data_IF_387718469848
#
_entry.id   IF_387718469848
#
_cell.length_a   1.000
_cell.length_b   1.000
_cell.length_c   1.000
_cell.angle_alpha   90.00
_cell.angle_beta   90.00
_cell.angle_gamma   90.00
#
_symmetry.space_group_name_H-M   'P 1'
#
loop_
_entity.id
_entity.type
_entity.pdbx_description
1 polymer ?
#
# COMPACT_ATOMS: atom_id res chain seq x y z
N UNK A 1 -44.76 0.35 -51.20
CA UNK A 1 -43.33 -0.54 -51.23
C UNK A 1 -42.75 0.50 -50.11
N UNK A 2 -43.57 0.91 -49.01
CA UNK A 2 -42.95 1.60 -47.92
C UNK A 2 -43.51 1.45 -46.78
N UNK A 3 -43.78 -0.04 -46.34
CA UNK A 3 -44.15 -0.14 -44.64
C UNK A 3 -43.79 -1.62 -44.31
N UNK A 4 -42.35 -2.04 -44.08
CA UNK A 4 -41.83 -2.98 -43.20
C UNK A 4 -40.68 -2.96 -42.72
N UNK A 5 -40.37 -1.36 -42.23
CA UNK A 5 -39.13 -1.35 -41.42
C UNK A 5 -39.35 -0.87 -40.08
N UNK A 6 -40.64 -0.53 -39.30
CA UNK A 6 -40.70 0.04 -38.01
C UNK A 6 -41.25 -0.91 -36.71
N UNK A 7 -41.00 -2.27 -36.50
CA UNK A 7 -41.32 -3.13 -35.66
C UNK A 7 -39.81 -4.31 -35.10
N UNK A 8 -38.70 -3.54 -35.19
CA UNK A 8 -37.67 -4.04 -34.39
C UNK A 8 -36.92 -3.62 -33.29
N UNK A 9 -37.81 -2.24 -33.07
CA UNK A 9 -37.04 -1.52 -31.85
C UNK A 9 -37.28 -1.32 -30.74
N UNK A 10 -38.95 -2.12 -30.05
CA UNK A 10 -39.58 -2.11 -28.89
C UNK A 10 -39.60 -4.14 -28.59
N UNK A 11 -38.14 -4.37 -27.58
CA UNK A 11 -38.12 -5.42 -27.41
C UNK A 11 -36.57 -5.48 -26.45
N UNK A 12 -36.02 -4.56 -25.72
CA UNK A 12 -34.82 -4.59 -25.01
C UNK A 12 -35.28 -3.81 -23.89
N UNK A 13 -36.10 -4.11 -23.13
CA UNK A 13 -36.08 -3.65 -21.77
C UNK A 13 -37.17 -4.86 -20.69
N UNK A 14 -36.49 -4.90 -19.33
CA UNK A 14 -37.16 -5.89 -18.29
C UNK A 14 -36.59 -7.15 -18.12
N UNK A 15 -35.42 -7.12 -18.71
CA UNK A 15 -34.88 -8.10 -17.55
C UNK A 15 -34.57 -7.87 -16.07
N UNK A 16 -35.85 -8.07 -15.46
CA UNK A 16 -35.87 -7.66 -14.12
C UNK A 16 -35.07 -9.03 -13.17
N UNK A 17 -33.84 -8.32 -12.81
CA UNK A 17 -32.99 -9.30 -11.85
C UNK A 17 -33.68 -9.26 -10.72
N UNK A 18 -34.99 -11.31 -10.52
CA UNK A 18 -34.95 -11.61 -9.85
C UNK A 18 -33.53 -11.95 -8.57
N UNK A 19 -33.19 -11.11 -7.87
CA UNK A 19 -32.12 -11.26 -6.74
C UNK A 19 -32.77 -12.24 -5.89
N UNK A 20 -32.38 -13.13 -5.88
CA UNK A 20 -32.44 -14.38 -5.27
C UNK A 20 -31.70 -13.98 -3.96
N UNK A 21 -32.72 -13.39 -2.99
CA UNK A 21 -31.96 -13.39 -1.42
C UNK A 21 -31.46 -14.43 -1.48
N UNK A 22 -30.51 -14.73 -1.35
CA UNK A 22 -29.14 -15.72 -0.74
C UNK A 22 -29.27 -15.42 0.69
N UNK A 23 -29.50 -15.84 1.37
CA UNK A 23 -30.08 -15.37 3.13
C UNK A 23 -28.67 -16.50 3.55
N UNK A 24 -27.29 -16.01 3.04
CA UNK A 24 -26.16 -17.02 3.99
C UNK A 24 -25.99 -16.55 4.98
N UNK A 25 -26.43 -17.77 5.79
CA UNK A 25 -26.77 -17.50 7.32
C UNK A 25 -25.28 -18.02 7.43
N UNK A 26 -24.64 -16.96 7.96
CA UNK A 26 -23.11 -17.08 8.55
C UNK A 26 -23.49 -17.67 9.74
N UNK A 27 -22.40 -18.43 10.20
CA UNK A 27 -22.72 -18.75 11.91
C UNK A 27 -22.31 -17.60 12.78
N UNK A 28 -23.14 -16.96 13.28
CA UNK A 28 -22.60 -16.23 14.41
C UNK A 28 -21.72 -16.03 15.61
N UNK A 29 -20.22 -16.45 14.91
CA UNK A 29 -19.28 -16.29 15.80
C UNK A 29 -18.93 -14.96 15.72
N UNK A 30 -19.43 -14.51 17.44
CA UNK A 30 -19.65 -13.17 18.06
C UNK A 30 -17.63 -13.37 18.52
N UNK A 31 -16.78 -13.17 18.05
CA UNK A 31 -15.03 -12.88 18.43
C UNK A 31 -15.36 -11.88 19.92
N UNK A 32 -14.67 -13.14 20.84
CA UNK A 32 -14.87 -13.22 21.98
C UNK A 32 -13.39 -12.12 21.91
N UNK A 33 -13.16 -11.00 22.74
CA UNK A 33 -11.73 -10.63 23.77
C UNK A 33 -12.19 -10.84 24.92
N UNK A 34 -10.62 -11.10 25.12
CA UNK A 34 -10.22 -11.18 26.29
C UNK A 34 -9.74 -10.39 27.01
N UNK A 35 -8.68 -10.75 27.94
CA UNK A 35 -7.65 -9.90 28.98
C UNK A 35 -6.47 -9.20 27.58
N UNK A 36 -6.12 -7.66 27.25
CA UNK A 36 -5.22 -7.83 26.49
C UNK A 36 -3.82 -8.67 26.83
N UNK A 37 -3.12 -9.38 26.21
CA UNK A 37 -1.82 -9.64 26.12
C UNK A 37 -0.74 -8.87 25.68
N UNK A 38 0.55 -9.35 26.08
CA UNK A 38 1.40 -8.49 25.09
C UNK A 38 2.59 -9.66 24.88
N UNK A 39 3.47 -9.38 23.85
CA UNK A 39 4.27 -10.49 23.29
C UNK A 39 5.72 -9.69 22.79
N UNK A 40 6.30 -10.20 23.52
CA UNK A 40 7.90 -9.47 23.35
C UNK A 40 8.29 -10.47 22.05
N UNK A 41 9.01 -9.35 20.79
CA UNK A 41 9.68 -9.59 19.84
C UNK A 41 10.99 -9.28 20.03
N UNK A 42 11.58 -10.37 19.53
CA UNK A 42 13.31 -10.14 20.17
C UNK A 42 14.05 -10.87 18.87
N UNK A 43 13.91 -10.67 17.49
CA UNK A 43 14.71 -11.21 16.56
C UNK A 43 16.11 -11.14 15.96
N UNK A 44 17.13 -11.89 16.42
CA UNK A 44 18.60 -11.88 16.69
C UNK A 44 18.85 -11.07 14.91
N UNK A 45 20.00 -10.67 14.83
CA UNK A 45 20.29 -10.45 13.08
C UNK A 45 21.38 -11.99 12.98
N UNK A 46 20.35 -12.55 11.72
CA UNK A 46 21.14 -13.81 11.48
C UNK A 46 22.53 -13.67 11.48
N UNK A 47 23.20 -14.55 11.21
CA UNK A 47 24.85 -14.59 11.05
C UNK A 47 25.17 -14.61 9.77
N UNK A 48 26.11 -14.35 8.67
CA UNK A 48 26.30 -14.10 7.19
C UNK A 48 25.65 -13.26 6.34
N UNK A 49 26.28 -13.06 5.34
CA UNK A 49 25.62 -12.03 4.42
C UNK A 49 24.55 -11.82 3.49
N UNK A 50 23.78 -13.17 3.40
CA UNK A 50 22.94 -13.33 2.77
C UNK A 50 22.02 -12.51 2.62
N UNK A 51 21.34 -11.88 1.94
CA UNK A 51 19.75 -11.20 2.13
C UNK A 51 18.21 -12.27 2.56
N UNK A 52 17.99 -11.00 3.41
CA UNK A 52 16.95 -11.68 4.24
C UNK A 52 15.74 -11.03 3.73
N UNK A 53 14.43 -12.31 3.76
CA UNK A 53 13.23 -11.68 3.67
C UNK A 53 12.64 -11.77 4.63
N UNK A 54 11.94 -10.45 5.29
CA UNK A 54 11.39 -10.78 6.22
C UNK A 54 9.50 -10.10 6.10
N UNK A 55 9.29 -10.95 6.50
CA UNK A 55 7.46 -11.18 6.18
C UNK A 55 6.55 -11.10 6.93
N UNK A 56 5.92 -9.62 7.34
CA UNK A 56 4.45 -9.47 8.41
C UNK A 56 3.35 -9.70 7.84
N UNK A 57 2.75 -10.48 8.04
CA UNK A 57 1.46 -11.24 8.24
C UNK A 57 0.26 -10.76 8.83
N UNK A 58 -0.40 -9.72 8.89
CA UNK A 58 -2.06 -9.02 9.68
C UNK A 58 -2.95 -9.27 9.45
N UNK A 59 -4.21 -9.76 9.79
CA UNK A 59 -5.16 -10.22 9.75
C UNK A 59 -6.31 -8.57 9.34
N UNK A 60 -6.27 -8.24 11.03
CA UNK A 60 -6.40 -6.83 11.02
C UNK A 60 -6.12 -6.33 12.28
N UNK A 61 -5.92 -4.66 12.47
CA UNK A 61 -5.79 -4.31 13.59
C UNK A 61 -4.52 -2.45 13.20
N UNK A 62 -3.53 -2.59 14.33
CA UNK A 62 -2.71 -1.20 13.52
C UNK A 62 -1.39 -1.91 13.64
N UNK A 63 -0.35 -1.10 12.30
CA UNK A 63 0.67 -2.09 12.22
C UNK A 63 1.99 -0.73 12.68
N UNK A 64 2.31 -0.21 13.54
CA UNK A 64 3.57 0.97 12.93
C UNK A 64 5.17 0.22 13.00
N UNK A 65 6.32 0.71 12.42
CA UNK A 65 7.63 0.01 11.65
C UNK A 65 8.29 1.48 12.06
N UNK A 66 9.25 1.37 12.60
CA UNK A 66 10.44 2.90 12.56
C UNK A 66 11.63 2.17 12.49
N UNK A 67 12.77 2.61 11.97
CA UNK A 67 14.21 2.06 11.80
C UNK A 67 14.70 1.43 13.70
N UNK A 68 15.33 0.63 13.68
CA UNK A 68 15.64 0.33 14.76
C UNK A 68 17.34 0.37 15.21
N UNK A 69 17.70 -0.07 15.80
CA UNK A 69 19.43 -0.84 16.26
C UNK A 69 19.60 -1.77 15.15
N UNK A 70 21.04 -1.36 15.06
CA UNK A 70 21.98 -2.53 14.58
C UNK A 70 22.08 -4.01 15.36
N UNK A 71 21.59 -3.92 16.43
CA UNK A 71 21.29 -5.60 17.41
C UNK A 71 20.71 -6.45 17.22
N UNK A 72 19.71 -6.22 16.46
CA UNK A 72 18.39 -6.82 16.31
C UNK A 72 17.74 -6.96 15.22
N UNK A 73 17.13 -7.73 13.98
CA UNK A 73 17.08 -7.79 12.82
C UNK A 73 15.54 -7.22 13.07
N UNK A 74 14.49 -7.64 14.27
CA UNK A 74 13.12 -7.21 14.72
C UNK A 74 13.36 -7.20 16.16
N UNK A 75 12.70 -6.08 16.34
CA UNK A 75 12.80 -6.16 17.65
C UNK A 75 11.13 -5.03 18.16
N UNK A 76 10.60 -5.10 18.94
CA UNK A 76 9.62 -4.50 19.71
C UNK A 76 8.35 -5.42 20.00
N UNK A 77 6.89 -5.19 20.22
CA UNK A 77 5.92 -5.47 20.77
C UNK A 77 4.35 -5.81 19.99
N UNK A 78 3.91 -7.04 20.34
CA UNK A 78 2.61 -7.25 19.86
C UNK A 78 1.71 -7.05 21.19
N UNK A 79 0.69 -6.34 20.96
CA UNK A 79 -0.23 -6.25 21.81
C UNK A 79 -1.37 -6.79 21.15
N UNK A 80 -2.53 -8.18 21.77
CA UNK A 80 -3.96 -8.54 21.33
C UNK A 80 -4.64 -9.18 22.75
N UNK A 81 -6.13 -8.73 22.13
CA UNK A 81 -6.95 -8.58 22.95
C UNK A 81 -7.99 -10.45 22.25
N UNK A 82 -7.48 -11.11 21.57
CA UNK A 82 -8.49 -12.42 21.45
C UNK A 82 -6.85 -13.02 21.16
N UNK A 83 -7.19 -14.18 21.92
CA UNK A 83 -6.19 -15.46 21.87
C UNK A 83 -5.43 -15.81 20.14
N UNK A 84 -6.54 -15.95 19.65
CA UNK A 84 -6.17 -16.62 18.73
C UNK A 84 -5.48 -15.50 17.15
N UNK A 85 -5.27 -14.26 17.97
CA UNK A 85 -4.42 -13.27 17.50
C UNK A 85 -2.83 -13.45 17.78
N UNK A 86 -2.56 -14.41 19.06
CA UNK A 86 -1.22 -14.57 19.27
C UNK A 86 -0.08 -14.79 18.02
N UNK A 87 0.83 -13.75 18.13
CA UNK A 87 1.74 -13.77 16.86
C UNK A 87 2.51 -15.01 16.84
N UNK A 88 2.90 -15.30 16.20
CA UNK A 88 3.79 -16.69 15.17
C UNK A 88 5.04 -15.77 14.99
N UNK A 89 6.17 -16.49 15.03
CA UNK A 89 7.49 -16.13 14.68
C UNK A 89 8.40 -17.92 13.43
N UNK A 90 7.77 -17.96 12.36
CA UNK A 90 8.58 -18.78 11.42
C UNK A 90 9.62 -18.30 10.96
N UNK A 91 10.83 -19.41 10.87
CA UNK A 91 11.95 -19.03 9.78
C UNK A 91 12.41 -20.35 9.17
N UNK A 92 12.49 -20.01 7.38
CA UNK A 92 12.26 -20.75 6.58
C UNK A 92 13.45 -20.43 5.62
N UNK A 93 15.02 -20.94 6.03
CA UNK A 93 15.96 -20.76 5.35
C UNK A 93 16.12 -18.97 5.66
N UNK A 94 16.47 -18.55 5.31
CA UNK A 94 16.70 -16.86 4.72
C UNK A 94 15.28 -16.15 5.05
N UNK A 95 13.86 -16.80 5.16
CA UNK A 95 12.73 -15.56 5.18
C UNK A 95 12.57 -16.06 6.50
N UNK A 96 12.35 -14.98 7.39
CA UNK A 96 11.73 -14.53 8.87
C UNK A 96 10.30 -13.91 8.13
N UNK A 97 9.03 -15.01 9.07
CA UNK A 97 7.53 -14.38 8.76
C UNK A 97 7.04 -14.42 10.29
N UNK A 98 6.87 -13.24 10.49
CA UNK A 98 6.04 -12.92 12.25
C UNK A 98 4.59 -12.55 11.19
N UNK A 99 3.42 -13.67 11.78
CA UNK A 99 2.21 -13.67 11.46
C UNK A 99 1.41 -13.39 12.67
N UNK A 100 0.36 -13.24 12.13
CA UNK A 100 -0.98 -13.03 13.55
C UNK A 100 -1.59 -14.36 13.47
N UNK A 101 -2.29 -15.37 14.38
CA UNK A 101 -2.28 -16.33 14.57
C UNK A 101 -3.95 -16.95 13.55
N UNK A 102 -3.81 -18.01 13.29
CA UNK A 102 -5.38 -17.91 12.78
C UNK A 102 -6.20 -18.16 13.60
N UNK A 103 -7.02 -16.31 12.87
CA UNK A 103 -8.24 -16.54 13.44
C UNK A 103 -9.41 -17.15 12.34
N UNK A 104 -9.52 -18.05 12.31
CA UNK A 104 -10.24 -19.34 11.23
C UNK A 104 -11.75 -18.03 10.30
N UNK A 105 -11.61 -16.92 10.57
CA UNK A 105 -12.66 -16.45 9.58
C UNK A 105 -13.32 -16.67 8.38
N UNK A 106 -14.17 -17.24 8.31
CA UNK A 106 -15.02 -17.23 7.03
C UNK A 106 -16.17 -15.79 6.61
N UNK A 107 -15.51 -14.97 6.23
CA UNK A 107 -16.13 -13.96 5.84
C UNK A 107 -15.46 -12.50 6.27
N UNK A 108 -16.34 -11.27 6.28
CA UNK A 108 -16.05 -10.17 7.14
C UNK A 108 -15.88 -10.47 9.03
N UNK A 109 -15.14 -10.05 9.53
CA UNK A 109 -15.96 -10.74 11.24
C UNK A 109 -16.55 -8.87 11.49
N UNK A 110 -17.07 -9.36 12.55
CA UNK A 110 -17.22 -8.19 13.24
C UNK A 110 -16.65 -7.86 14.43
N UNK A 111 -15.82 -6.85 14.44
CA UNK A 111 -14.77 -6.55 15.48
C UNK A 111 -15.64 -5.91 16.84
N UNK A 112 -15.66 -6.54 18.02
CA UNK A 112 -16.29 -6.19 19.14
C UNK A 112 -15.17 -4.28 19.09
N UNK A 113 -15.53 -3.53 19.77
CA UNK A 113 -15.14 -2.29 20.43
C UNK A 113 -14.31 -2.29 21.04
N UNK A 114 -14.24 -3.43 22.00
CA UNK A 114 -13.04 -3.15 22.36
C UNK A 114 -11.64 -4.30 21.84
N UNK A 115 -11.54 -4.28 20.61
CA UNK A 115 -10.66 -5.06 19.78
C UNK A 115 -9.33 -4.21 19.85
N UNK A 116 -8.00 -5.20 19.85
CA UNK A 116 -7.01 -4.44 20.50
C UNK A 116 -5.97 -5.30 19.44
N UNK A 117 -5.73 -5.37 18.64
CA UNK A 117 -4.44 -5.52 17.99
C UNK A 117 -2.77 -4.69 17.35
N UNK A 118 -2.12 -4.29 18.02
CA UNK A 118 -1.18 -3.36 17.78
C UNK A 118 -0.34 -4.07 17.41
N UNK A 119 0.59 -3.87 16.13
CA UNK A 119 2.26 -4.02 16.10
C UNK A 119 2.98 -3.37 16.15
N UNK A 120 4.06 -3.33 17.51
CA UNK A 120 4.92 -1.88 17.50
C UNK A 120 6.36 -2.09 17.04
N UNK A 121 6.78 -2.31 15.68
CA UNK A 121 8.33 -3.23 15.69
C UNK A 121 9.33 -1.55 14.69
N UNK A 122 10.47 -2.41 15.10
CA UNK A 122 11.72 -1.62 14.89
C UNK A 122 12.25 -2.65 14.04
N UNK A 123 13.16 -2.30 13.09
CA UNK A 123 13.84 -3.40 11.86
C UNK A 123 14.89 -2.59 11.92
N UNK A 124 16.21 -3.54 12.07
CA UNK A 124 17.46 -3.33 12.24
C UNK A 124 17.91 -2.59 10.76
N UNK A 125 19.42 -2.62 10.50
CA UNK A 125 20.00 -2.16 9.44
C UNK A 125 20.43 -3.09 8.60
N UNK A 126 19.86 -4.62 8.64
CA UNK A 126 20.79 -5.70 8.14
C UNK A 126 19.83 -5.58 6.75
N UNK A 127 20.42 -5.66 5.54
CA UNK A 127 19.93 -5.61 3.89
C UNK A 127 18.39 -6.66 4.32
N UNK A 128 17.65 -6.40 4.03
CA UNK A 128 16.50 -7.06 3.71
C UNK A 128 15.34 -6.75 2.75
N UNK A 129 14.62 -7.72 2.33
CA UNK A 129 13.65 -8.20 1.37
C UNK A 129 12.11 -8.05 2.34
N UNK A 130 11.56 -6.98 2.39
CA UNK A 130 10.20 -6.54 3.28
C UNK A 130 9.00 -6.46 2.36
N UNK A 131 8.29 -7.77 2.95
CA UNK A 131 6.75 -8.12 2.40
C UNK A 131 5.90 -7.81 3.95
N UNK A 132 4.38 -6.81 3.55
CA UNK A 132 3.72 -7.01 4.21
C UNK A 132 2.71 -7.30 3.85
N UNK A 133 1.88 -8.06 4.41
CA UNK A 133 0.78 -8.81 3.85
C UNK A 133 -0.40 -8.53 4.92
N UNK A 134 -1.33 -7.11 4.86
CA UNK A 134 -2.13 -7.42 5.88
C UNK A 134 -4.28 -7.27 5.15
N UNK A 135 -4.76 -7.63 5.94
CA UNK A 135 -6.22 -7.63 5.63
C UNK A 135 -6.92 -6.01 5.74
N UNK A 136 -7.12 -5.81 7.07
CA UNK A 136 -8.14 -4.58 7.49
C UNK A 136 -7.19 -3.84 8.44
N UNK A 137 -6.22 -2.57 8.32
CA UNK A 137 -5.24 -2.14 8.74
C UNK A 137 -4.93 -0.69 8.87
N UNK A 138 -4.21 -0.22 9.99
CA UNK A 138 -4.04 1.10 9.94
C UNK A 138 -2.50 1.27 10.22
N UNK A 139 -1.70 1.35 9.02
CA UNK A 139 -0.26 1.26 9.22
C UNK A 139 0.11 2.61 8.87
N UNK A 140 1.11 2.72 9.86
CA UNK A 140 2.28 3.97 10.13
C UNK A 140 3.75 3.13 9.95
N UNK A 141 4.63 3.57 8.86
CA UNK A 141 5.59 3.06 8.45
C UNK A 141 6.81 4.14 8.11
N UNK A 142 7.88 4.07 8.90
CA UNK A 142 8.76 5.06 8.83
C UNK A 142 10.13 4.07 8.20
N UNK A 143 10.53 4.05 7.37
CA UNK A 143 11.62 3.23 6.41
C UNK A 143 12.98 3.62 5.95
N UNK A 144 13.00 5.31 6.14
CA UNK A 144 13.87 5.91 5.95
C UNK A 144 15.63 5.72 7.14
N UNK A 145 16.51 5.38 6.15
CA UNK A 145 17.27 4.70 7.11
C UNK A 145 17.30 3.20 7.05
N UNK A 146 17.51 2.69 6.56
CA UNK A 146 16.96 1.36 6.65
C UNK A 146 17.74 0.33 5.32
N UNK A 147 18.16 -0.70 5.22
CA UNK A 147 18.86 -1.23 3.65
C UNK A 147 17.69 -2.10 3.45
N UNK A 148 16.36 -1.41 2.99
CA UNK A 148 15.85 -2.26 2.02
C UNK A 148 16.04 -2.69 0.49
N UNK A 149 16.13 -3.67 0.39
CA UNK A 149 16.29 -4.64 -1.15
C UNK A 149 15.44 -4.73 -2.26
N UNK A 150 14.11 -4.72 -1.13
CA UNK A 150 13.03 -4.52 -1.91
C UNK A 150 11.94 -4.12 -0.73
N UNK A 151 10.97 -3.54 -1.10
CA UNK A 151 9.46 -3.68 -0.22
C UNK A 151 8.00 -3.97 -1.10
N UNK A 152 7.07 -4.69 -0.93
CA UNK A 152 5.90 -5.01 -0.92
C UNK A 152 5.11 -4.86 0.04
N UNK A 153 4.07 -4.06 -0.06
CA UNK A 153 2.81 -4.22 0.85
C UNK A 153 1.76 -3.83 -0.04
N UNK A 154 1.12 -5.40 0.60
CA UNK A 154 -0.47 -5.98 -0.27
C UNK A 154 -1.37 -5.39 0.94
N UNK A 155 -2.47 -4.58 1.13
CA UNK A 155 -3.67 -4.18 1.91
C UNK A 155 -4.67 -4.32 1.59
N UNK A 156 -6.00 -5.12 2.15
CA UNK A 156 -7.21 -4.41 1.80
C UNK A 156 -8.00 -3.70 2.26
N UNK A 157 -8.66 -3.21 3.04
CA UNK A 157 -9.36 -2.14 3.36
C UNK A 157 -8.10 -1.65 4.17
N UNK A 158 -7.74 -0.29 4.36
CA UNK A 158 -6.53 0.24 4.91
C UNK A 158 -6.11 1.77 4.68
N UNK A 159 -5.91 2.23 6.13
CA UNK A 159 -4.91 3.59 5.73
C UNK A 159 -3.23 3.26 6.38
N UNK A 160 -2.63 3.70 5.00
CA UNK A 160 -1.35 3.61 4.61
C UNK A 160 -0.67 4.82 4.71
N UNK A 161 0.33 4.83 5.75
CA UNK A 161 1.15 6.07 6.07
C UNK A 161 2.79 5.53 5.86
N UNK A 162 3.28 5.95 5.05
CA UNK A 162 4.80 5.31 4.68
C UNK A 162 5.42 6.52 4.32
N UNK A 163 6.67 6.87 5.19
CA UNK A 163 7.73 7.54 4.72
C UNK A 163 9.08 7.01 4.87
N UNK A 164 10.03 7.86 4.48
CA UNK A 164 11.08 7.72 3.88
C UNK A 164 11.39 9.15 4.50
N UNK A 165 12.38 9.23 5.31
CA UNK A 165 12.80 10.73 6.40
C UNK A 165 13.84 10.82 5.93
N UNK A 166 14.57 9.19 5.76
CA UNK A 166 16.06 9.29 5.66
C UNK A 166 15.98 8.73 4.15
N UNK A 167 17.21 8.53 3.33
CA UNK A 167 17.39 8.29 2.05
C UNK A 167 17.66 6.20 3.19
N UNK A 168 17.04 5.45 1.68
CA UNK A 168 17.33 3.61 2.11
C UNK A 168 19.09 3.80 1.68
N UNK A 169 19.96 2.95 2.36
CA UNK A 169 21.20 2.87 2.56
C UNK A 169 21.52 1.98 1.62
N UNK A 170 20.81 1.28 0.90
CA UNK A 170 21.05 0.33 -0.62
C UNK A 170 19.96 0.46 -1.77
N UNK A 171 19.92 0.25 -2.69
CA UNK A 171 19.33 0.32 -3.96
C UNK A 171 18.11 -0.71 -3.54
N UNK A 172 16.80 -0.45 -3.65
CA UNK A 172 15.78 -1.37 -3.67
C UNK A 172 15.51 -1.50 -5.47
N UNK A 173 15.15 -3.40 -5.56
CA UNK A 173 14.93 -3.53 -6.91
C UNK A 173 13.48 -3.23 -7.17
N UNK A 174 12.89 -2.56 -6.14
CA UNK A 174 11.80 -2.18 -6.40
C UNK A 174 10.64 -1.78 -4.93
N UNK A 175 9.82 -0.95 -5.55
CA UNK A 175 8.72 -0.71 -4.55
C UNK A 175 7.32 -0.89 -5.18
N UNK A 176 6.88 -1.46 -3.97
CA UNK A 176 5.13 -2.00 -5.00
C UNK A 176 4.07 -1.97 -3.49
N UNK A 177 2.83 -1.15 -3.95
CA UNK A 177 1.82 -1.04 -3.11
C UNK A 177 0.81 -0.91 -3.35
N UNK A 178 0.27 -2.03 -2.95
CA UNK A 178 -1.56 -2.62 -3.26
C UNK A 178 -2.18 -2.30 -2.60
N UNK A 179 -3.14 -1.94 -2.44
CA UNK A 179 -4.48 -1.26 -1.42
C UNK A 179 -5.64 -1.80 -2.17
N UNK A 180 -6.98 -2.46 -1.71
CA UNK A 180 -8.08 -2.61 -2.32
C UNK A 180 -8.91 -1.36 -1.81
N UNK A 181 -9.04 -0.75 -1.33
CA UNK A 181 -10.06 0.45 -0.67
C UNK A 181 -8.83 0.92 0.89
N UNK A 182 -9.07 2.71 0.78
CA UNK A 182 -8.20 3.72 1.97
C UNK A 182 -7.86 4.92 1.81
N UNK A 183 -7.19 5.08 1.78
CA UNK A 183 -6.27 6.33 1.89
C UNK A 183 -4.80 5.89 2.00
N UNK A 184 -3.98 6.26 1.29
CA UNK A 184 -2.38 6.06 0.97
C UNK A 184 -1.64 7.39 1.18
N UNK A 185 -0.86 7.34 1.60
CA UNK A 185 0.10 8.43 2.24
C UNK A 185 1.41 8.42 1.60
N UNK A 186 2.01 8.39 0.83
CA UNK A 186 3.35 7.86 0.54
C UNK A 186 4.68 9.13 0.44
N UNK A 187 5.38 9.62 1.55
CA UNK A 187 6.33 10.81 1.98
C UNK A 187 7.90 10.34 1.38
N UNK A 188 8.34 10.80 1.03
CA UNK A 188 10.01 11.02 1.02
C UNK A 188 10.20 9.94 -0.41
N UNK A 189 9.71 9.58 -1.34
CA UNK A 189 9.55 8.91 -2.68
C UNK A 189 11.23 8.63 -2.96
N UNK A 190 11.75 10.16 -2.93
CA UNK A 190 13.05 10.15 -3.58
C UNK A 190 14.06 9.68 -2.93
N UNK A 191 13.75 9.55 -1.62
CA UNK A 191 14.69 8.95 -0.52
C UNK A 191 14.23 7.47 -0.42
N UNK A 192 13.67 6.55 -1.75
CA UNK A 192 13.50 5.01 -1.73
C UNK A 192 15.04 4.86 -2.14
N UNK A 193 15.26 5.39 -2.79
CA UNK A 193 16.67 4.53 -3.67
C UNK A 193 16.05 3.69 -4.43
N UNK A 194 14.87 3.35 -5.44
CA UNK A 194 14.45 2.61 -6.08
C UNK A 194 14.45 3.25 -7.69
N UNK A 195 14.77 2.52 -8.64
CA UNK A 195 14.48 3.33 -10.37
C UNK A 195 13.01 2.74 -10.74
N UNK A 196 12.29 2.23 -9.44
CA UNK A 196 10.64 1.86 -9.72
C UNK A 196 9.81 1.04 -8.56
N UNK A 197 8.48 2.46 -8.42
CA UNK A 197 7.66 2.29 -7.54
C UNK A 197 6.19 1.94 -8.74
N UNK A 198 5.45 0.82 -8.33
CA UNK A 198 4.21 0.76 -8.94
C UNK A 198 3.19 0.76 -7.72
N UNK A 199 2.10 1.50 -7.70
CA UNK A 199 1.27 1.45 -6.86
C UNK A 199 -0.20 1.06 -7.41
N UNK A 200 -0.75 0.30 -6.90
CA UNK A 200 -2.51 -0.09 -7.47
C UNK A 200 -3.03 0.28 -6.13
N UNK A 201 -4.23 0.99 -6.83
CA UNK A 201 -5.25 1.56 -5.71
C UNK A 201 -6.55 1.43 -6.22
N UNK A 202 -7.52 0.13 -5.32
CA UNK A 202 -8.74 0.25 -5.35
C UNK A 202 -9.63 1.60 -5.66
N UNK A 203 -10.03 1.97 -4.48
CA UNK A 203 -10.93 3.06 -4.07
C UNK A 203 -10.42 3.94 -3.00
N UNK A 204 -10.29 5.08 -2.96
CA UNK A 204 -9.91 6.21 -2.11
C UNK A 204 -8.82 7.42 -2.59
N UNK A 205 -8.30 8.07 -1.62
CA UNK A 205 -7.25 9.11 -1.42
C UNK A 205 -5.59 8.45 -1.61
N UNK A 206 -5.38 8.41 -2.39
CA UNK A 206 -3.74 8.53 -2.50
C UNK A 206 -2.62 10.13 -2.71
N UNK A 207 -2.16 10.02 -1.82
CA UNK A 207 -0.75 11.05 -1.53
C UNK A 207 0.71 10.69 -1.99
N UNK A 208 1.16 11.21 -3.56
CA UNK A 208 2.48 10.50 -3.90
C UNK A 208 3.70 11.91 -3.24
N UNK A 209 4.45 12.03 -2.41
CA UNK A 209 5.55 12.99 -2.34
C UNK A 209 6.49 12.89 -2.53
N UNK A 210 7.10 13.05 -3.61
CA UNK A 210 8.56 12.69 -4.01
C UNK A 210 9.43 13.75 -3.69
N UNK A 211 9.56 14.49 -2.28
CA UNK A 211 10.49 14.92 -2.12
C UNK A 211 11.10 13.88 -1.32
N UNK A 212 12.82 14.31 -0.86
CA UNK A 212 13.77 13.81 -0.76
C UNK A 212 14.75 14.08 -1.70
N UNK A 213 16.16 12.75 -2.03
CA UNK A 213 16.99 13.04 -2.77
C UNK A 213 17.19 11.90 -3.76
N UNK A 214 16.58 12.34 -4.95
CA UNK A 214 16.45 10.96 -6.13
C UNK A 214 18.32 10.79 -6.66
N UNK A 215 18.49 9.71 -6.53
CA UNK A 215 19.50 9.46 -6.62
C UNK A 215 19.62 8.58 -8.12
N UNK A 216 18.67 8.46 -9.02
CA UNK A 216 18.37 7.77 -10.23
C UNK A 216 17.18 7.81 -10.83
N UNK A 217 17.47 7.90 -12.25
CA UNK A 217 15.71 7.98 -13.05
C UNK A 217 14.61 6.87 -12.20
N UNK A 218 13.49 7.35 -12.06
CA UNK A 218 12.62 7.02 -11.59
C UNK A 218 11.14 6.30 -12.03
N UNK A 219 10.85 5.50 -11.90
CA UNK A 219 9.35 5.37 -12.97
C UNK A 219 8.34 4.65 -12.18
N UNK A 220 7.53 5.60 -12.25
CA UNK A 220 5.89 5.22 -11.32
C UNK A 220 5.10 4.80 -12.18
N UNK A 221 4.78 3.75 -11.82
CA UNK A 221 3.39 3.14 -12.26
C UNK A 221 2.13 3.37 -11.52
N UNK A 222 1.34 4.01 -11.38
CA UNK A 222 0.06 4.30 -10.85
C UNK A 222 -1.20 3.87 -11.76
N UNK A 223 -2.24 2.73 -10.97
CA UNK A 223 -2.99 1.96 -11.20
C UNK A 223 -4.54 2.53 -10.19
N UNK A 224 -5.09 3.36 -10.28
CA UNK A 224 -5.94 3.77 -9.58
C UNK A 224 -7.61 3.05 -10.16
N UNK A 225 -8.59 2.46 -9.81
CA UNK A 225 -9.80 2.18 -9.87
C UNK A 225 -10.75 3.24 -10.15
N UNK A 226 -11.29 4.20 -8.76
CA UNK A 226 -11.23 5.12 -8.52
C UNK A 226 -11.32 5.88 -7.72
N UNK A 227 -11.14 6.92 -7.67
CA UNK A 227 -10.87 8.12 -5.87
C UNK A 227 -9.66 9.70 -6.61
N UNK A 228 -9.30 9.90 -5.57
CA UNK A 228 -8.16 11.12 -5.97
C UNK A 228 -7.04 10.73 -5.78
N UNK A 229 -6.37 10.92 -6.22
CA UNK A 229 -4.68 10.51 -6.28
C UNK A 229 -4.08 12.32 -6.44
N UNK A 230 -3.34 12.85 -5.46
CA UNK A 230 -2.57 13.78 -5.15
C UNK A 230 -1.08 13.28 -5.16
N UNK A 231 -0.31 14.28 -6.73
CA UNK A 231 1.14 14.04 -6.82
C UNK A 231 1.60 15.32 -6.67
N UNK A 232 2.58 15.27 -5.55
CA UNK A 232 3.57 16.18 -5.17
C UNK A 232 5.28 16.05 -5.79
N UNK A 233 5.56 17.09 -6.53
CA UNK A 233 6.96 17.12 -7.04
C UNK A 233 8.08 18.15 -6.52
N UNK A 234 9.04 17.85 -6.04
CA UNK A 234 9.77 19.27 -5.36
C UNK A 234 10.01 20.15 -7.04
N UNK A 235 9.89 21.54 -6.47
CA UNK A 235 10.54 22.45 -7.65
C UNK A 235 12.01 22.23 -7.91
N UNK A 236 12.00 22.07 -9.54
CA UNK A 236 13.78 21.80 -9.75
C UNK A 236 13.66 20.96 -10.07
N UNK A 237 12.79 19.52 -9.76
CA UNK A 237 12.90 18.37 -10.26
C UNK A 237 12.69 18.20 -11.75
N UNK A 238 12.99 17.57 -12.48
CA UNK A 238 12.47 17.28 -14.16
C UNK A 238 11.59 15.91 -13.95
N UNK A 239 10.51 16.23 -14.32
CA UNK A 239 9.24 15.55 -14.13
C UNK A 239 8.54 15.22 -15.43
N UNK A 240 7.96 13.82 -16.01
CA UNK A 240 6.86 13.61 -16.81
C UNK A 240 5.60 12.74 -16.75
N UNK A 241 4.89 13.57 -16.47
CA UNK A 241 3.14 12.27 -15.90
C UNK A 241 2.68 12.00 -17.36
N UNK A 242 2.17 10.98 -17.55
CA UNK A 242 1.86 10.55 -18.57
C UNK A 242 -0.17 10.05 -18.17
N UNK A 243 -1.02 10.44 -19.12
CA UNK A 243 -1.86 10.09 -18.16
C UNK A 243 -3.02 9.04 -19.37
N UNK A 244 -3.48 7.85 -18.75
CA UNK A 244 -4.63 7.32 -19.29
C UNK A 244 -5.71 7.18 -18.67
N UNK A 245 -7.10 6.96 -19.39
CA UNK A 245 -8.23 6.82 -18.42
C UNK A 245 -9.32 7.58 -19.45
N UNK A 246 -10.23 7.63 -18.85
CA UNK A 246 -11.43 8.18 -19.38
C UNK A 246 -12.57 8.92 -18.75
N UNK A 247 -12.42 9.15 -17.15
CA UNK A 247 -14.17 9.79 -16.84
C UNK A 247 -12.94 10.85 -15.19
N UNK A 248 -12.14 11.56 -15.56
CA UNK A 248 -11.38 11.90 -14.76
C UNK A 248 -10.77 13.35 -14.92
N UNK A 249 -10.78 14.03 -13.55
CA UNK A 249 -10.44 15.82 -14.17
C UNK A 249 -8.89 15.77 -13.76
N UNK A 250 -8.18 16.78 -14.34
CA UNK A 250 -6.57 17.02 -14.23
C UNK A 250 -6.59 18.36 -13.28
N UNK A 251 -5.99 18.53 -12.20
CA UNK A 251 -5.72 19.67 -11.81
C UNK A 251 -4.49 20.30 -11.61
N UNK A 252 -3.66 20.76 -12.34
CA UNK A 252 -2.15 21.25 -12.15
C UNK A 252 -1.84 22.30 -11.42
N UNK A 253 -1.33 22.51 -10.11
CA UNK A 253 -0.73 23.75 -9.43
C UNK A 253 0.47 23.55 -9.51
N UNK A 254 0.74 25.04 -10.09
CA UNK A 254 2.62 25.31 -9.94
C UNK A 254 2.95 25.51 -11.81
N UNK A 255 3.97 24.80 -11.78
CA UNK A 255 4.83 25.49 -12.87
C UNK A 255 4.72 23.59 -14.23
N UNK A 256 3.33 23.24 -14.14
CA UNK A 256 3.06 21.92 -15.14
C UNK A 256 3.01 22.71 -16.24
N UNK A 257 3.48 22.19 -17.30
CA UNK A 257 3.58 21.91 -19.20
C UNK A 257 2.36 21.26 -19.24
N UNK A 258 1.49 21.47 -20.07
CA UNK A 258 0.81 20.74 -21.09
C UNK A 258 1.45 20.02 -22.06
N UNK A 259 1.76 18.55 -21.96
CA UNK A 259 2.40 17.81 -23.25
C UNK A 259 1.24 17.13 -23.93
N UNK A 260 1.49 16.19 -24.91
CA UNK A 260 0.49 15.46 -26.01
C UNK A 260 -0.40 14.61 -25.04
N UNK A 261 0.93 13.82 -24.22
CA UNK A 261 -0.13 12.73 -23.47
C UNK A 261 -0.52 12.90 -22.15
N UNK A 262 -0.18 14.18 -21.73
CA UNK A 262 -0.14 14.74 -20.27
C UNK A 262 0.30 16.14 -19.62
N UNK A 263 1.14 15.91 -18.91
CA UNK A 263 2.22 17.41 -17.96
C UNK A 263 3.39 16.75 -17.90
N UNK A 264 4.45 17.98 -18.30
CA UNK A 264 5.57 17.91 -17.80
C UNK A 264 6.14 18.97 -17.19
N UNK A 265 7.42 19.10 -16.02
CA UNK A 265 7.85 19.87 -15.50
C UNK A 265 9.60 20.04 -15.70
N UNK A 266 10.09 20.78 -16.23
CA UNK A 266 11.74 21.00 -16.39
C UNK A 266 12.27 21.00 -15.39
N UNK A 267 13.53 20.23 -15.73
CA UNK A 267 14.14 20.74 -13.92
C UNK A 267 15.55 20.10 -14.85
N UNK A 268 16.28 20.05 -13.85
CA UNK A 268 18.17 19.56 -13.87
C UNK A 268 18.32 17.90 -12.96
N UNK A 269 19.41 17.13 -13.55
CA UNK A 269 19.39 16.05 -12.50
C UNK A 269 18.18 14.87 -13.34
N UNK A 270 18.61 13.98 -12.10
CA UNK A 270 17.31 13.17 -12.51
C UNK A 270 15.87 12.83 -12.93
N UNK A 271 15.20 12.31 -13.84
CA UNK A 271 13.84 12.56 -13.75
C UNK A 271 13.13 11.23 -12.86
N UNK A 272 11.60 11.77 -12.82
CA UNK A 272 10.96 11.20 -12.27
C UNK A 272 9.67 11.06 -13.27
N UNK A 273 9.45 9.94 -14.11
CA UNK A 273 8.51 9.92 -15.35
C UNK A 273 7.03 8.66 -14.49
N UNK A 274 6.33 9.37 -14.53
CA UNK A 274 5.40 8.94 -13.85
C UNK A 274 3.91 8.54 -14.48
N UNK A 275 3.22 7.12 -15.01
CA UNK A 275 1.95 6.76 -15.87
C UNK A 275 0.86 6.91 -14.71
N UNK A 276 -0.02 7.19 -15.22
CA UNK A 276 -1.39 7.20 -14.28
C UNK A 276 -2.36 6.37 -15.23
N UNK A 277 -2.52 5.39 -15.10
CA UNK A 277 -4.06 4.83 -15.44
C UNK A 277 -5.19 5.31 -14.41
N UNK A 278 -6.08 5.43 -14.83
CA UNK A 278 -7.34 6.08 -13.62
C UNK A 278 -9.01 5.60 -14.76
N UNK A 279 -9.52 4.63 -14.15
CA UNK A 279 -11.08 5.00 -14.49
C UNK A 279 -12.05 6.03 -14.09
N UNK A 280 -12.28 6.89 -12.93
CA UNK A 280 -12.36 7.93 -12.66
C UNK A 280 -12.31 8.68 -11.59
N UNK A 281 -12.02 9.84 -11.23
CA UNK A 281 -11.44 10.82 -9.91
C UNK A 281 -11.06 12.14 -10.48
N UNK A 282 -10.19 12.43 -9.38
CA UNK A 282 -9.45 13.58 -9.61
C UNK A 282 -7.62 13.27 -9.91
N UNK A 283 -7.03 13.60 -10.40
CA UNK A 283 -5.84 14.00 -10.27
C UNK A 283 -5.45 15.28 -10.21
N UNK A 284 -4.81 15.72 -8.98
CA UNK A 284 -4.21 16.72 -8.75
C UNK A 284 -2.58 16.64 -8.84
N UNK A 285 -1.80 17.18 -9.39
CA UNK A 285 -0.08 18.00 -9.71
C UNK A 285 -0.02 18.92 -8.51
N UNK A 286 0.96 18.65 -8.03
CA UNK A 286 1.66 20.15 -7.54
C UNK A 286 3.12 20.15 -7.56
N UNK A 287 3.59 20.85 -7.34
CA UNK A 287 5.21 21.69 -7.64
C UNK A 287 5.47 22.71 -6.84
#
# INVERSE_FOLDING_TARGET
MYQQKLLWFTMVGISFATACRISVNLPDRTLKTGPTEVEEIQIPVPNGNDPMRLELAIGAGELFINPGTADALVQGKITYSMKDFKPQVLTQGNTIIIQQGEAGFKGLPDFPSEFNNVWDLKLGQKPIDLAINAGATNSQLELGGLSLLGLTITQGASNIKLSFLQPNLVEMTGLTVSTGAGNLTLAGLANAHTSRIDIKSGFGTSTLDFTGNLQSDLFVYIDGAAGNIHIIVPQGTTAEVNIEGALFNVIPRGTWEKSDHGYTIPGEGHKISISVMMAAGILELEN
#
